data_IF_680851777993
#
_entry.id   IF_680851777993
#
_cell.length_a   1.000
_cell.length_b   1.000
_cell.length_c   1.000
_cell.angle_alpha   90.00
_cell.angle_beta   90.00
_cell.angle_gamma   90.00
#
_symmetry.space_group_name_H-M   'P 1'
#
loop_
_entity.id
_entity.type
_entity.pdbx_description
1 polymer ?
#
# COMPACT_ATOMS: atom_id res chain seq x y z
N UNK A 1 -14.81 4.99 -5.01
CA UNK A 1 -14.53 4.97 -3.10
C UNK A 1 -13.26 4.54 -3.37
N UNK A 2 -12.09 5.51 -2.92
CA UNK A 2 -10.69 5.50 -3.07
C UNK A 2 -10.53 4.23 -1.71
N UNK A 3 -9.95 3.37 -1.68
CA UNK A 3 -9.28 2.78 -1.00
C UNK A 3 -8.55 3.46 -0.25
N UNK A 4 -8.42 4.43 0.96
CA UNK A 4 -7.96 5.36 1.61
C UNK A 4 -6.97 4.61 2.93
N UNK A 5 -6.88 3.41 3.05
CA UNK A 5 -6.28 2.94 3.70
C UNK A 5 -5.43 1.51 3.61
N UNK A 6 -4.25 1.42 4.07
CA UNK A 6 -3.57 0.13 3.24
C UNK A 6 -3.85 -1.35 3.96
N UNK A 7 -5.08 -1.53 4.84
CA UNK A 7 -5.87 -2.59 5.17
C UNK A 7 -6.90 -3.17 3.63
N UNK A 8 -7.91 -1.93 3.54
CA UNK A 8 -8.39 -1.97 2.31
C UNK A 8 -8.00 -2.20 0.83
N UNK A 9 -6.93 -1.27 0.56
CA UNK A 9 -6.29 -1.71 -0.52
C UNK A 9 -5.54 -3.10 -0.55
N UNK A 10 -4.54 -3.78 0.65
CA UNK A 10 -4.48 -5.09 0.75
C UNK A 10 -5.28 -5.71 -0.18
N UNK A 11 -6.76 -5.78 0.92
CA UNK A 11 -7.99 -6.30 0.54
C UNK A 11 -7.92 -6.57 -1.11
N UNK A 12 -8.53 -5.28 -1.72
CA UNK A 12 -8.46 -5.26 -2.72
C UNK A 12 -7.58 -6.00 -3.80
N UNK A 13 -6.21 -5.67 -3.27
CA UNK A 13 -5.47 -6.44 -4.15
C UNK A 13 -4.99 -8.14 -3.96
N UNK A 14 -5.76 -8.83 -3.20
CA UNK A 14 -6.03 -9.93 -2.57
C UNK A 14 -4.26 -10.08 -1.83
N UNK A 15 -4.40 -9.26 -1.31
CA UNK A 15 -2.77 -9.53 -0.59
C UNK A 15 -2.68 -9.16 0.70
N UNK A 16 -1.74 -9.66 1.64
CA UNK A 16 -1.34 -9.43 3.12
C UNK A 16 -1.20 -8.01 3.32
N UNK A 17 -1.82 -7.37 4.16
CA UNK A 17 -1.09 -5.86 4.43
C UNK A 17 -0.12 -5.64 5.03
N UNK A 18 0.52 -6.83 5.62
CA UNK A 18 1.55 -6.72 6.01
C UNK A 18 2.44 -6.80 5.03
N UNK A 19 2.33 -7.98 3.78
CA UNK A 19 2.98 -8.19 2.65
C UNK A 19 2.99 -6.58 1.87
N UNK A 20 1.94 -5.86 1.70
CA UNK A 20 2.05 -4.71 1.54
C UNK A 20 2.73 -3.50 1.94
N UNK A 21 2.84 -3.50 3.09
CA UNK A 21 3.29 -2.71 4.31
C UNK A 21 5.19 -2.81 3.79
N UNK A 22 5.29 -4.26 3.49
CA UNK A 22 7.17 -4.32 3.06
C UNK A 22 6.97 -3.62 2.06
N UNK A 23 6.09 -3.73 0.99
CA UNK A 23 6.37 -3.38 -0.63
C UNK A 23 6.18 -2.04 -1.12
N UNK A 24 5.14 -1.81 -0.18
CA UNK A 24 5.42 -0.05 0.47
C UNK A 24 6.86 0.25 0.91
N UNK A 25 7.25 -0.08 1.86
CA UNK A 25 8.80 0.47 2.53
C UNK A 25 9.96 0.16 1.17
N UNK A 26 9.86 -0.64 0.77
CA UNK A 26 10.47 -0.94 -0.36
C UNK A 26 9.98 -0.32 -2.13
N UNK A 27 9.12 0.25 -1.76
CA UNK A 27 9.19 1.43 -3.04
C UNK A 27 9.45 3.04 -2.21
N UNK A 28 9.86 2.99 -0.83
CA UNK A 28 10.32 4.40 -0.25
C UNK A 28 9.26 5.15 0.07
N UNK A 29 7.49 4.31 0.55
CA UNK A 29 6.70 4.89 1.20
C UNK A 29 6.80 4.31 2.79
N UNK A 30 6.65 4.79 3.39
CA UNK A 30 6.93 4.69 4.72
C UNK A 30 5.79 4.50 5.47
N UNK A 31 4.57 3.25 5.57
CA UNK A 31 3.42 3.14 6.14
C UNK A 31 3.97 2.28 7.55
N UNK A 32 3.18 2.74 8.87
CA UNK A 32 3.57 1.66 9.62
C UNK A 32 2.81 1.01 10.15
N UNK A 33 1.54 1.08 9.63
CA UNK A 33 0.09 0.41 10.44
C UNK A 33 -0.79 0.15 8.81
N UNK A 34 -1.58 -0.69 9.08
CA UNK A 34 -2.90 -1.25 7.92
C UNK A 34 -3.54 0.13 7.77
N UNK A 35 -3.76 0.75 9.18
CA UNK A 35 -4.86 1.92 8.94
C UNK A 35 -4.09 3.31 8.77
N UNK A 36 -3.06 3.33 7.83
CA UNK A 36 -2.50 4.54 7.40
C UNK A 36 -2.85 4.73 6.06
N UNK A 37 -3.11 5.85 6.05
CA UNK A 37 -3.82 6.37 4.41
C UNK A 37 -2.83 6.14 3.27
N UNK A 38 -3.41 5.57 2.54
CA UNK A 38 -2.36 5.45 1.23
C UNK A 38 -3.23 6.84 0.01
N UNK A 39 -2.32 7.66 -0.04
CA UNK A 39 -2.68 8.33 -1.20
C UNK A 39 -1.96 7.99 -2.90
N UNK A 40 -2.56 8.13 -4.21
CA UNK A 40 -2.86 7.86 -5.21
C UNK A 40 -1.03 7.46 -5.13
N UNK A 41 -0.14 8.85 -4.64
CA UNK A 41 0.98 8.66 -5.13
C UNK A 41 1.96 7.44 -4.36
N UNK A 42 1.21 7.43 -3.69
CA UNK A 42 2.14 6.07 -2.76
C UNK A 42 1.54 4.57 -3.26
N UNK A 43 0.13 4.19 -4.01
CA UNK A 43 0.01 3.63 -4.83
C UNK A 43 0.42 3.22 -6.23
N UNK A 44 1.25 4.86 -6.92
CA UNK A 44 1.82 4.61 -7.92
C UNK A 44 3.47 4.07 -8.00
N UNK A 45 3.49 4.56 -6.85
CA UNK A 45 5.11 4.09 -6.33
C UNK A 45 5.28 2.41 -5.99
N UNK A 46 4.37 1.83 -5.26
CA UNK A 46 3.59 0.16 -4.91
C UNK A 46 4.16 -0.48 -6.43
N UNK A 47 3.21 0.24 -7.63
CA UNK A 47 2.36 -0.34 -8.46
C UNK A 47 3.53 -0.30 -9.43
N UNK A 48 4.49 0.90 -9.65
CA UNK A 48 5.64 0.84 -10.39
C UNK A 48 7.28 -0.14 -9.59
N UNK A 49 6.83 -0.71 -8.32
CA UNK A 49 7.86 -1.16 -7.67
C UNK A 49 7.44 -2.51 -8.41
N UNK A 50 6.29 -2.83 -8.38
CA UNK A 50 5.63 -4.40 -8.57
C UNK A 50 6.01 -4.68 -9.93
N UNK A 51 6.30 -3.74 -11.36
CA UNK A 51 6.79 -4.19 -12.38
C UNK A 51 8.21 -4.35 -12.69
#
# INVERSE_FOLDING_TARGET
MASNNVAQFATELKMPADLLLKQLAAAGVEKSSTSDVLSKEDKDRLLGHLR
#
